data_IF_367583997718
#
_entry.id   IF_367583997718
#
_cell.length_a   1.000
_cell.length_b   1.000
_cell.length_c   1.000
_cell.angle_alpha   90.00
_cell.angle_beta   90.00
_cell.angle_gamma   90.00
#
_symmetry.space_group_name_H-M   'P 1'
#
loop_
_entity.id
_entity.type
_entity.pdbx_description
1 polymer ?
#
# COMPACT_ATOMS: atom_id res chain seq x y z
N UNK A 1 1.83 -25.45 6.63
CA UNK A 1 2.70 -24.06 7.21
C UNK A 1 3.82 -23.83 6.08
N UNK A 2 4.46 -24.49 5.33
CA UNK A 2 5.93 -24.14 4.69
C UNK A 2 5.37 -23.55 3.76
N UNK A 3 4.24 -23.82 3.36
CA UNK A 3 3.38 -22.88 1.66
C UNK A 3 3.53 -21.25 2.08
N UNK A 4 2.74 -21.46 3.07
CA UNK A 4 2.19 -20.04 3.35
C UNK A 4 3.59 -19.05 3.82
N UNK A 5 4.51 -19.70 4.33
CA UNK A 5 5.96 -18.95 4.69
C UNK A 5 6.70 -18.62 3.66
N UNK A 6 6.64 -19.43 2.49
CA UNK A 6 7.04 -19.55 1.38
C UNK A 6 6.51 -18.17 0.58
N UNK A 7 5.48 -17.98 0.49
CA UNK A 7 4.56 -16.93 -0.09
C UNK A 7 5.48 -15.62 0.92
N UNK A 8 4.97 -15.58 1.89
CA UNK A 8 5.17 -14.36 3.14
C UNK A 8 6.43 -14.28 1.88
N UNK A 9 7.77 -14.92 2.25
CA UNK A 9 8.86 -14.51 2.01
C UNK A 9 9.31 -14.40 0.72
N UNK A 10 8.51 -14.73 -0.18
CA UNK A 10 8.68 -14.72 -1.93
C UNK A 10 7.91 -13.26 -2.15
N UNK A 11 6.67 -13.01 -1.01
CA UNK A 11 6.13 -11.46 -1.28
C UNK A 11 7.37 -10.73 -0.99
N UNK A 12 7.97 -11.14 0.09
CA UNK A 12 8.70 -10.03 0.84
C UNK A 12 9.79 -10.06 -0.15
N UNK A 13 10.54 -10.93 -0.85
CA UNK A 13 11.58 -10.78 -1.59
C UNK A 13 11.72 -10.04 -2.96
N UNK A 14 10.56 -10.21 -3.56
CA UNK A 14 10.17 -9.26 -4.44
C UNK A 14 10.01 -7.87 -4.47
N UNK A 15 9.66 -7.79 -3.63
CA UNK A 15 9.49 -6.22 -3.03
C UNK A 15 11.17 -5.49 -2.66
N UNK A 16 11.78 -6.52 -2.91
CA UNK A 16 13.17 -5.94 -2.08
C UNK A 16 14.12 -5.83 -3.30
N UNK A 17 13.66 -6.66 -4.24
CA UNK A 17 14.76 -6.96 -5.74
C UNK A 17 14.18 -6.02 -6.92
N UNK A 18 12.71 -5.65 -6.95
CA UNK A 18 12.59 -4.44 -7.87
C UNK A 18 13.97 -3.29 -7.89
N UNK A 19 14.18 -2.52 -8.67
CA UNK A 19 14.61 -1.48 -9.16
C UNK A 19 13.40 -0.31 -8.02
N UNK A 20 13.57 0.18 -7.43
CA UNK A 20 12.29 0.54 -6.86
C UNK A 20 12.12 2.20 -7.32
N UNK A 21 11.80 2.31 -8.19
CA UNK A 21 11.67 3.72 -9.16
C UNK A 21 10.31 4.27 -8.38
N UNK A 22 10.46 4.77 -7.74
CA UNK A 22 9.38 6.14 -7.32
C UNK A 22 8.57 6.63 -8.85
N UNK A 23 7.68 6.05 -8.90
CA UNK A 23 6.75 6.89 -9.84
C UNK A 23 6.15 8.26 -10.12
N UNK A 24 6.09 8.28 -8.73
CA UNK A 24 4.88 9.60 -8.46
C UNK A 24 5.69 10.06 -6.80
N UNK A 25 5.58 11.05 -6.48
CA UNK A 25 5.70 11.83 -4.59
C UNK A 25 4.32 11.33 -4.31
N UNK A 26 4.18 11.36 -2.94
CA UNK A 26 2.91 11.53 -2.28
C UNK A 26 2.54 12.60 -1.46
N UNK A 27 2.04 13.74 -1.49
CA UNK A 27 1.74 15.12 -0.52
C UNK A 27 0.57 14.49 0.02
N UNK A 28 0.28 14.51 1.41
CA UNK A 28 -0.89 14.76 2.40
C UNK A 28 -1.59 16.45 2.57
N UNK A 29 -2.99 16.81 2.05
CA UNK A 29 -3.14 17.88 2.65
C UNK A 29 -3.31 17.94 4.00
N UNK A 30 -3.17 18.70 4.99
CA UNK A 30 -3.50 18.61 6.68
C UNK A 30 -5.31 18.15 7.15
N UNK A 31 -6.06 18.38 6.22
CA UNK A 31 -7.25 17.51 6.30
C UNK A 31 -7.60 16.30 6.06
N UNK A 32 -6.44 15.80 4.96
CA UNK A 32 -6.30 14.22 4.60
C UNK A 32 -5.69 13.45 5.94
N UNK A 33 -4.96 14.41 6.56
CA UNK A 33 -3.93 13.94 7.48
C UNK A 33 -5.34 14.04 8.72
N UNK A 34 -5.73 14.76 9.04
CA UNK A 34 -6.65 14.67 10.16
C UNK A 34 -8.06 13.61 9.58
N UNK A 35 -8.14 13.36 8.32
CA UNK A 35 -9.12 12.50 8.22
C UNK A 35 -8.53 10.82 8.60
N UNK A 36 -7.26 10.54 8.19
CA UNK A 36 -6.68 9.28 8.62
C UNK A 36 -6.37 8.67 10.01
N UNK A 37 -6.40 10.45 10.68
CA UNK A 37 -6.30 10.02 12.40
C UNK A 37 -7.24 9.85 13.32
N UNK A 38 -8.57 10.22 12.70
CA UNK A 38 -9.86 9.75 13.23
C UNK A 38 -10.45 8.20 12.88
N UNK A 39 -9.53 7.72 11.93
CA UNK A 39 -10.11 5.92 11.47
C UNK A 39 -9.31 5.55 12.56
N UNK A 40 -10.39 4.04 12.74
CA UNK A 40 -9.36 3.08 13.81
C UNK A 40 -8.24 2.41 12.67
N UNK A 41 -7.13 1.99 13.65
CA UNK A 41 -5.51 1.86 13.23
C UNK A 41 -5.61 0.83 12.32
N UNK A 42 -5.88 -0.36 12.36
CA UNK A 42 -6.23 -1.57 11.01
C UNK A 42 -6.18 -0.58 9.96
N UNK A 43 -7.55 -0.20 9.78
CA UNK A 43 -7.99 0.52 8.52
C UNK A 43 -7.24 1.77 8.01
N UNK A 44 -6.59 2.37 9.23
CA UNK A 44 -5.77 3.51 8.72
C UNK A 44 -4.47 2.94 8.33
N UNK A 45 -3.94 2.07 8.39
CA UNK A 45 -2.58 1.62 8.21
C UNK A 45 -2.91 0.77 6.81
N UNK A 46 -4.09 0.11 6.95
CA UNK A 46 -4.31 -0.76 4.98
C UNK A 46 -4.45 0.42 4.20
N UNK A 47 -4.60 1.40 4.28
CA UNK A 47 -4.61 2.68 3.65
C UNK A 47 -3.48 3.17 2.95
N UNK A 48 -2.78 3.55 4.11
CA UNK A 48 -1.65 4.01 4.19
C UNK A 48 -0.64 3.21 3.47
N UNK A 49 -0.36 1.71 3.50
CA UNK A 49 0.36 0.71 2.73
C UNK A 49 -0.04 0.77 1.40
N UNK A 50 -1.53 1.02 1.29
CA UNK A 50 -1.92 0.95 -0.40
C UNK A 50 -1.39 2.47 -1.07
N UNK A 51 -1.82 3.35 -0.28
CA UNK A 51 -0.59 4.84 -0.90
C UNK A 51 0.50 4.47 -1.20
N UNK A 52 1.35 4.32 -0.42
CA UNK A 52 2.51 3.79 -0.62
C UNK A 52 2.73 2.64 -1.72
N UNK A 53 2.17 1.47 -1.90
CA UNK A 53 2.47 0.95 -2.63
C UNK A 53 2.10 1.53 -3.74
N UNK A 54 1.35 2.41 -3.74
CA UNK A 54 0.93 2.90 -5.41
C UNK A 54 1.58 4.07 -5.85
N UNK A 55 3.19 4.22 -5.50
CA UNK A 55 3.92 4.85 -5.91
C UNK A 55 5.42 4.03 -6.73
N UNK A 56 4.87 2.70 -6.25
CA UNK A 56 5.75 1.76 -6.72
C UNK A 56 5.31 1.31 -8.19
N UNK A 57 4.24 0.43 -8.13
CA UNK A 57 2.91 0.13 -8.76
C UNK A 57 1.76 1.16 -9.60
N UNK A 58 1.52 0.85 -10.87
CA UNK A 58 0.43 1.15 -11.44
C UNK A 58 -0.79 0.20 -11.81
N UNK A 59 -0.96 -0.30 -10.27
CA UNK A 59 -1.77 -1.36 -10.56
C UNK A 59 -3.40 -0.95 -10.28
N UNK A 60 -4.24 -0.83 -11.70
CA UNK A 60 -5.29 -0.54 -11.75
C UNK A 60 -6.36 -1.07 -10.44
N UNK A 61 -6.60 -2.24 -10.84
CA UNK A 61 -6.90 -3.23 -9.45
C UNK A 61 -6.70 -2.76 -7.90
N UNK A 62 -5.74 -2.43 -7.93
CA UNK A 62 -5.94 -1.48 -6.62
C UNK A 62 -6.84 -0.53 -6.27
N UNK A 63 -7.35 0.09 -6.79
CA UNK A 63 -8.88 0.82 -6.68
C UNK A 63 -9.91 0.26 -7.04
N UNK A 64 -9.74 -0.80 -7.40
CA UNK A 64 -11.71 -1.51 -8.06
C UNK A 64 -12.28 -1.67 -7.20
N UNK A 65 -12.10 -1.53 -5.79
CA UNK A 65 -13.35 -1.91 -4.81
C UNK A 65 -13.98 -0.45 -4.31
N UNK A 66 -13.76 0.41 -4.97
CA UNK A 66 -14.65 1.79 -4.78
C UNK A 66 -15.86 1.32 -5.79
N UNK A 67 -16.88 0.58 -6.16
CA UNK A 67 -18.12 0.40 -5.86
C UNK A 67 -18.92 1.13 -4.96
N UNK A 68 -19.58 1.93 -4.74
CA UNK A 68 -20.52 2.74 -4.37
C UNK A 68 -21.97 1.74 -4.89
#
# INVERSE_FOLDING_TARGET
METLITFVVVERSIYKYMEIIEKFKIVYYTDAIEFLQRIESKTREKIIYNIDKARYTLDPKLFKKLTG
#
